data_IF_679231233876
#
_entry.id   IF_679231233876
#
_cell.length_a   1.000
_cell.length_b   1.000
_cell.length_c   1.000
_cell.angle_alpha   90.00
_cell.angle_beta   90.00
_cell.angle_gamma   90.00
#
_symmetry.space_group_name_H-M   'P 1'
#
loop_
_entity.id
_entity.type
_entity.pdbx_description
1 polymer ?
#
# COMPACT_ATOMS: atom_id res chain seq x y z
N UNK A 1 10.62 11.02 6.39
CA UNK A 1 11.79 10.06 5.24
C UNK A 1 12.11 10.42 3.92
N UNK A 2 11.22 10.15 2.93
CA UNK A 2 11.20 10.47 1.72
C UNK A 2 11.03 12.20 1.36
N UNK A 3 9.94 12.69 1.81
CA UNK A 3 9.89 14.17 1.60
C UNK A 3 11.47 15.03 1.94
N UNK A 4 12.41 14.09 2.89
CA UNK A 4 13.37 14.75 3.65
C UNK A 4 14.66 14.12 2.74
N UNK A 5 14.63 13.83 1.66
CA UNK A 5 15.48 13.36 0.90
C UNK A 5 16.00 11.81 0.87
N UNK A 6 15.48 10.58 1.50
CA UNK A 6 15.56 10.05 1.58
C UNK A 6 15.14 9.29 0.33
N UNK A 7 16.08 8.77 -0.37
CA UNK A 7 16.02 7.87 -1.29
C UNK A 7 15.35 6.52 -0.98
N UNK A 8 13.60 5.86 -1.56
CA UNK A 8 13.25 4.92 -1.61
C UNK A 8 12.72 4.30 -2.71
N UNK A 9 13.89 3.41 -3.46
CA UNK A 9 13.70 3.21 -4.85
C UNK A 9 11.87 1.73 -4.86
N UNK A 10 11.97 1.32 -3.53
CA UNK A 10 10.56 0.41 -3.14
C UNK A 10 10.09 0.07 -1.89
N UNK A 11 9.03 0.05 -1.72
CA UNK A 11 8.48 0.05 -0.28
C UNK A 11 7.81 -1.42 -0.47
N UNK A 12 8.22 -2.33 0.55
CA UNK A 12 7.17 -3.42 0.54
C UNK A 12 6.15 -3.52 1.56
N UNK A 13 4.59 -3.92 1.28
CA UNK A 13 3.51 -3.99 2.14
C UNK A 13 3.50 -5.22 2.67
N UNK A 14 3.89 -6.09 4.00
CA UNK A 14 3.95 -7.75 3.76
C UNK A 14 2.14 -7.55 4.90
N UNK A 15 1.92 -6.71 5.22
CA UNK A 15 1.01 -6.48 6.44
C UNK A 15 0.88 -5.37 7.16
N UNK A 16 -1.01 -5.02 7.21
CA UNK A 16 -1.25 -4.18 8.20
C UNK A 16 -2.79 -4.97 8.61
N UNK A 17 -2.83 -4.65 10.00
CA UNK A 17 -3.50 -5.11 11.01
C UNK A 17 -4.62 -4.32 11.09
N UNK A 18 -5.98 -5.00 10.51
CA UNK A 18 -7.22 -4.54 10.86
C UNK A 18 -7.40 -4.09 12.09
N UNK A 19 -8.16 -2.82 12.67
CA UNK A 19 -8.12 -1.58 13.46
C UNK A 19 -9.76 -0.98 13.11
N UNK A 20 -10.74 -0.50 13.54
CA UNK A 20 -11.79 -0.19 13.68
C UNK A 20 -11.47 1.27 13.09
N UNK A 21 -12.86 1.58 11.69
CA UNK A 21 -12.05 2.89 10.69
C UNK A 21 -11.05 2.51 9.32
N UNK A 22 -10.59 0.94 9.62
CA UNK A 22 -10.30 0.27 8.27
C UNK A 22 -10.85 -0.95 7.57
N UNK A 23 -10.92 -0.19 6.22
CA UNK A 23 -11.36 -1.47 5.01
C UNK A 23 -10.13 -2.16 4.72
N UNK A 24 -10.97 -3.59 4.97
CA UNK A 24 -9.93 -4.87 4.49
C UNK A 24 -9.52 -4.58 2.68
N UNK A 25 -8.64 -5.09 2.59
CA UNK A 25 -8.02 -5.45 1.04
C UNK A 25 -7.50 -6.89 0.70
N UNK A 26 -6.92 -6.87 1.59
CA UNK A 26 -6.29 -8.84 1.86
C UNK A 26 -6.78 -8.78 3.03
N UNK A 27 -6.11 -10.82 2.74
CA UNK A 27 -6.15 -11.09 4.48
C UNK A 27 -4.66 -10.84 4.73
N UNK A 28 -4.43 -10.12 4.50
CA UNK A 28 -3.07 -9.39 5.78
C UNK A 28 -2.89 -7.88 5.69
N UNK A 29 -4.06 -7.65 4.90
CA UNK A 29 -4.19 -5.53 4.37
C UNK A 29 -5.38 -5.15 4.81
N UNK A 30 -5.33 -3.92 5.91
CA UNK A 30 -6.56 -3.31 6.13
C UNK A 30 -6.40 -1.78 5.98
N UNK A 31 -7.06 -0.91 4.99
CA UNK A 31 -6.48 0.60 4.87
C UNK A 31 -7.43 1.10 5.54
N UNK A 32 -7.29 2.58 5.59
CA UNK A 32 -7.65 3.94 6.17
C UNK A 32 -7.45 4.70 4.83
N UNK A 33 -8.33 5.87 4.62
CA UNK A 33 -8.37 7.08 3.58
C UNK A 33 -6.50 7.60 3.82
N UNK A 34 -6.28 7.44 5.35
CA UNK A 34 -5.08 8.07 4.74
C UNK A 34 -3.75 7.23 4.69
N UNK A 35 -4.34 6.40 4.73
CA UNK A 35 -3.13 4.91 4.10
C UNK A 35 -2.90 5.37 2.64
N UNK A 36 -4.09 5.13 1.97
CA UNK A 36 -4.51 5.35 0.99
C UNK A 36 -3.86 6.70 0.23
N UNK A 37 -4.34 7.38 0.93
CA UNK A 37 -3.69 9.00 0.53
C UNK A 37 -1.93 8.66 0.59
N UNK A 38 -1.43 8.62 1.55
CA UNK A 38 0.20 8.01 1.59
C UNK A 38 0.62 7.11 0.39
N UNK A 39 0.46 6.10 0.08
CA UNK A 39 0.25 5.69 -0.93
C UNK A 39 -0.11 6.07 -2.45
N UNK A 40 -0.50 6.82 -2.64
CA UNK A 40 -0.72 7.74 -3.69
C UNK A 40 0.52 9.05 -3.60
N UNK A 41 0.69 9.11 -2.71
CA UNK A 41 1.97 10.27 -2.34
C UNK A 41 3.25 9.89 -2.88
N UNK A 42 3.81 8.20 -2.50
CA UNK A 42 4.90 7.61 -2.58
C UNK A 42 4.83 7.17 -4.15
N UNK A 43 4.39 6.69 -4.37
CA UNK A 43 3.83 6.91 -5.91
C UNK A 43 3.88 7.69 -6.60
N UNK A 44 3.47 8.80 -6.30
CA UNK A 44 3.90 10.61 -7.24
C UNK A 44 5.20 10.66 -7.08
N UNK A 45 6.16 9.95 -6.08
CA UNK A 45 7.33 10.24 -5.71
C UNK A 45 8.60 9.31 -6.00
N UNK A 46 7.70 8.49 -6.89
CA UNK A 46 8.58 7.41 -7.63
C UNK A 46 9.07 6.14 -7.08
N UNK A 47 8.00 5.88 -5.87
CA UNK A 47 8.60 4.74 -4.96
C UNK A 47 7.54 3.47 -5.37
N UNK A 48 8.20 2.58 -5.74
CA UNK A 48 7.39 1.17 -6.15
C UNK A 48 6.76 0.96 -4.86
N UNK A 49 5.42 0.56 -4.98
CA UNK A 49 4.36 -0.39 -4.14
C UNK A 49 3.99 -1.00 -4.36
N UNK A 50 5.04 -2.24 -3.20
CA UNK A 50 4.99 -4.01 -3.79
C UNK A 50 4.05 -4.93 -2.60
N UNK A 51 3.16 -5.08 -2.93
CA UNK A 51 1.99 -5.64 -1.93
C UNK A 51 2.33 -7.23 -2.17
N UNK A 52 3.27 -7.79 -1.33
CA UNK A 52 3.36 -9.25 -1.05
C UNK A 52 3.94 -9.71 0.38
N UNK A 53 3.02 -10.83 0.90
CA UNK A 53 3.28 -11.41 2.11
C UNK A 53 4.69 -11.93 2.73
N UNK A 54 5.09 -13.07 1.66
CA UNK A 54 6.20 -13.27 1.59
C UNK A 54 6.43 -13.22 0.39
N UNK A 55 7.89 -14.11 0.13
CA UNK A 55 8.81 -14.08 -1.11
C UNK A 55 8.62 -14.77 -2.30
N UNK A 56 7.80 -16.12 -1.88
CA UNK A 56 7.00 -16.92 -2.98
C UNK A 56 5.89 -15.93 -3.69
N UNK A 57 4.90 -15.12 -2.54
CA UNK A 57 4.08 -14.52 -3.62
C UNK A 57 4.38 -13.77 -4.51
N UNK A 58 3.63 -13.41 -5.58
CA UNK A 58 3.13 -12.68 -6.31
C UNK A 58 4.04 -11.46 -6.32
N UNK A 59 4.32 -10.49 -6.80
CA UNK A 59 4.94 -9.08 -6.81
C UNK A 59 3.18 -8.07 -7.18
N UNK A 60 2.20 -7.48 -6.57
CA UNK A 60 1.49 -6.78 -6.59
C UNK A 60 1.47 -5.54 -6.06
N UNK A 61 1.09 -4.32 -7.34
CA UNK A 61 1.01 -3.06 -6.93
C UNK A 61 -0.19 -2.60 -5.93
N UNK A 62 0.35 -1.85 -4.67
CA UNK A 62 -0.82 -1.80 -4.12
C UNK A 62 -2.15 -0.85 -4.74
N UNK A 63 -1.51 -0.25 -5.25
CA UNK A 63 -2.75 0.99 -5.85
C UNK A 63 -3.68 0.05 -7.21
N UNK A 64 -3.20 -0.94 -7.58
CA UNK A 64 -3.85 -1.76 -8.55
C UNK A 64 -4.95 -2.51 -8.09
N UNK A 65 -4.56 -2.98 -6.67
CA UNK A 65 -5.22 -3.62 -5.90
C UNK A 65 -6.78 -2.98 -4.77
N UNK A 66 -5.93 -1.65 -4.82
CA UNK A 66 -6.97 -0.90 -4.50
C UNK A 66 -8.20 0.03 -5.50
N UNK A 67 -7.94 -0.22 -6.90
CA UNK A 67 -8.59 0.41 -7.74
C UNK A 67 -9.38 -0.82 -8.21
N UNK A 68 -9.44 -2.26 -8.27
CA UNK A 68 -9.67 -3.56 -8.29
C UNK A 68 -10.90 -3.65 -7.20
N UNK A 69 -10.32 -3.38 -6.00
CA UNK A 69 -11.72 -3.29 -5.05
C UNK A 69 -12.14 -2.16 -4.78
N UNK A 70 -13.37 -1.86 -5.26
CA UNK A 70 -14.13 -1.01 -5.17
C UNK A 70 -14.01 -0.08 -3.26
N UNK A 71 -12.77 0.05 -3.20
CA UNK A 71 -12.56 1.10 -1.91
C UNK A 71 -12.86 2.92 -2.21
N UNK A 72 -12.64 2.75 -3.66
CA UNK A 72 -13.77 3.96 -4.32
C UNK A 72 -15.25 4.34 -3.67
N UNK A 73 -15.61 4.70 -2.51
CA UNK A 73 -16.78 5.56 -1.91
C UNK A 73 -16.29 6.96 -1.84
#
# INVERSE_FOLDING_TARGET
MVRQGVQIATLNIGGMAWRPGKKQLTKAVSLDPQDIQAFRELDKLGVKLDLRVVASDPSVNILDKINETAFCE
#
